data_IF_977204294275
#
_entry.id   IF_977204294275
#
_cell.length_a   1.000
_cell.length_b   1.000
_cell.length_c   1.000
_cell.angle_alpha   90.00
_cell.angle_beta   90.00
_cell.angle_gamma   90.00
#
_symmetry.space_group_name_H-M   'P 1'
#
loop_
_entity.id
_entity.type
_entity.pdbx_description
1 polymer ?
#
# COMPACT_ATOMS: atom_id res chain seq x y z
N UNK A 1 -14.08 -0.47 17.99
CA UNK A 1 -12.79 -0.64 18.24
C UNK A 1 -12.51 0.81 17.54
N UNK A 2 -11.47 1.56 18.42
CA UNK A 2 -11.07 2.82 17.57
C UNK A 2 -9.34 2.20 17.37
N UNK A 3 -9.69 2.67 16.02
CA UNK A 3 -8.52 2.02 14.88
C UNK A 3 -7.32 3.23 15.08
N UNK A 4 -6.14 2.69 15.75
CA UNK A 4 -5.13 4.64 15.71
C UNK A 4 -5.09 4.67 14.48
N UNK A 5 -5.28 6.24 14.91
CA UNK A 5 -5.46 7.88 13.98
C UNK A 5 -4.36 7.38 12.67
N UNK A 6 -3.41 6.22 12.75
CA UNK A 6 -2.67 6.43 11.15
C UNK A 6 -3.30 6.71 10.01
N UNK A 7 -3.37 7.71 9.04
CA UNK A 7 -3.86 7.05 8.02
C UNK A 7 -3.35 6.13 7.44
N UNK A 8 -4.51 5.09 7.06
CA UNK A 8 -4.35 3.48 6.17
C UNK A 8 -3.26 3.99 5.34
N UNK A 9 -3.51 4.96 4.28
CA UNK A 9 -2.10 4.77 3.62
C UNK A 9 -0.46 5.20 4.15
N UNK A 10 -0.45 5.52 5.15
CA UNK A 10 1.20 5.65 6.06
C UNK A 10 1.20 4.39 6.13
N UNK A 11 0.45 3.76 6.75
CA UNK A 11 1.24 2.39 7.30
C UNK A 11 1.36 1.14 5.85
N UNK A 12 0.55 1.78 5.03
CA UNK A 12 0.87 0.80 3.43
C UNK A 12 2.14 0.73 2.88
N UNK A 13 2.56 2.26 3.29
CA UNK A 13 4.00 3.03 2.48
C UNK A 13 4.86 2.12 3.10
N UNK A 14 4.91 2.74 4.34
CA UNK A 14 5.80 1.84 5.66
C UNK A 14 6.26 0.37 5.33
N UNK A 15 4.89 -0.08 5.11
CA UNK A 15 5.45 -1.71 4.75
C UNK A 15 5.64 -1.73 2.84
N UNK A 16 6.35 -0.50 2.57
CA UNK A 16 6.12 -0.97 0.50
C UNK A 16 7.51 -0.17 0.95
N UNK A 17 8.70 -0.84 1.68
CA UNK A 17 10.04 0.02 1.24
C UNK A 17 10.71 -0.60 0.42
N UNK A 18 10.64 -1.45 -0.49
CA UNK A 18 10.72 -2.37 -1.44
C UNK A 18 9.73 -3.00 -2.39
N UNK A 19 9.54 -3.47 -3.80
CA UNK A 19 8.93 -4.17 -4.66
C UNK A 19 8.08 -4.89 -3.66
N UNK A 20 7.00 -4.93 -3.28
CA UNK A 20 6.31 -6.39 -2.46
C UNK A 20 4.55 -6.58 -3.31
N UNK A 21 4.74 -7.91 -2.92
CA UNK A 21 3.48 -8.25 -3.26
C UNK A 21 2.37 -8.21 -2.86
N UNK A 22 0.58 -7.76 -3.04
CA UNK A 22 -0.30 -7.35 -2.40
C UNK A 22 -0.13 -8.49 -0.74
N UNK A 23 -0.37 -9.75 -1.39
CA UNK A 23 -0.26 -10.20 -0.22
C UNK A 23 0.72 -10.44 1.09
N UNK A 24 1.99 -10.06 0.74
CA UNK A 24 2.99 -9.66 1.54
C UNK A 24 2.98 -7.89 2.36
N UNK A 25 2.36 -7.18 1.87
CA UNK A 25 1.88 -6.39 2.40
C UNK A 25 0.62 -6.92 3.34
N UNK A 26 -0.33 -7.12 2.93
CA UNK A 26 -1.28 -7.49 3.72
C UNK A 26 -1.28 -8.35 5.02
N UNK A 27 -0.01 -9.18 4.93
CA UNK A 27 0.63 -10.21 6.07
C UNK A 27 1.26 -8.95 6.79
N UNK A 28 2.46 -8.14 6.46
CA UNK A 28 2.71 -7.32 7.18
C UNK A 28 1.90 -6.07 8.03
N UNK A 29 1.02 -5.71 7.46
CA UNK A 29 0.10 -4.79 8.49
C UNK A 29 -1.10 -5.71 8.99
N UNK A 30 -1.15 -7.18 9.11
CA UNK A 30 -1.78 -7.80 10.18
C UNK A 30 -2.89 -7.48 9.50
N UNK A 31 -3.10 -7.30 8.03
CA UNK A 31 -4.80 -7.26 8.00
C UNK A 31 -5.74 -8.71 7.54
N UNK A 32 -6.35 -9.61 7.74
CA UNK A 32 -7.15 -10.58 7.49
C UNK A 32 -7.89 -9.98 6.41
N UNK A 33 -8.66 -8.98 6.89
CA UNK A 33 -10.15 -9.09 5.53
C UNK A 33 -8.94 -8.44 4.50
N UNK A 34 -9.36 -9.40 3.29
CA UNK A 34 -8.56 -8.55 1.90
C UNK A 34 -9.55 -7.64 1.42
N UNK A 35 -11.10 -7.12 1.48
CA UNK A 35 -11.43 -6.02 0.88
C UNK A 35 -11.27 -4.91 1.38
N UNK A 36 -11.07 -5.45 3.07
CA UNK A 36 -10.61 -4.02 3.86
C UNK A 36 -9.59 -3.33 3.19
N UNK A 37 -8.61 -4.14 3.11
CA UNK A 37 -7.16 -3.70 2.65
C UNK A 37 -7.01 -3.34 1.84
N UNK A 38 -7.75 -3.67 0.84
CA UNK A 38 -8.32 -3.42 -0.87
C UNK A 38 -8.46 -2.15 -0.79
N UNK A 39 -9.49 -1.44 -0.29
CA UNK A 39 -10.68 -0.13 0.13
C UNK A 39 -9.22 0.91 0.72
N UNK A 40 -9.63 0.02 1.59
CA UNK A 40 -8.97 1.44 2.67
C UNK A 40 -7.40 1.51 2.75
N UNK A 41 -6.53 0.65 2.51
CA UNK A 41 -5.57 0.82 2.42
C UNK A 41 -4.50 1.20 1.26
N UNK A 42 -4.42 0.12 0.06
CA UNK A 42 -4.09 0.14 -0.96
C UNK A 42 -4.41 1.13 -2.10
N UNK A 43 -5.74 1.35 -2.66
CA UNK A 43 -6.69 2.06 -3.56
C UNK A 43 -6.44 3.40 -3.05
N UNK A 44 -6.40 3.78 -1.80
CA UNK A 44 -6.33 5.51 -1.58
C UNK A 44 -4.70 5.52 -1.80
N UNK A 45 -3.62 4.71 -1.63
CA UNK A 45 -2.18 5.21 -1.66
C UNK A 45 -1.87 4.79 -3.30
N UNK A 46 -2.57 4.11 -4.11
CA UNK A 46 -2.34 4.34 -5.56
C UNK A 46 -3.13 5.44 -6.00
N UNK A 47 -4.52 6.51 -5.94
CA UNK A 47 -5.35 7.05 -5.92
C UNK A 47 -4.88 8.45 -5.33
N UNK A 48 -3.54 8.17 -4.79
CA UNK A 48 -2.84 9.58 -4.24
C UNK A 48 -1.73 9.63 -4.89
N UNK A 49 -1.45 8.57 -5.89
CA UNK A 49 -0.18 8.72 -6.63
C UNK A 49 1.03 8.54 -5.38
N UNK A 50 0.75 7.83 -4.37
CA UNK A 50 1.99 7.19 -3.37
C UNK A 50 2.48 5.61 -3.61
N UNK A 51 1.35 4.55 -4.58
CA UNK A 51 2.12 3.54 -4.65
C UNK A 51 1.58 3.81 -6.16
N UNK A 52 2.45 2.39 -7.09
CA UNK A 52 1.93 2.69 -7.75
C UNK A 52 2.00 0.70 -8.25
N UNK A 53 1.62 -0.05 -9.74
CA UNK A 53 1.26 -0.96 -9.80
C UNK A 53 2.37 -1.35 -10.82
N UNK A 54 2.97 -2.40 -10.72
CA UNK A 54 3.77 -3.20 -11.64
C UNK A 54 3.58 -3.45 -12.75
N UNK A 55 2.68 -4.56 -12.79
CA UNK A 55 1.63 -4.80 -13.98
C UNK A 55 0.32 -4.26 -13.94
N UNK A 56 0.48 -3.05 -14.58
CA UNK A 56 -1.01 -2.51 -15.05
C UNK A 56 -1.78 -3.19 -15.77
N UNK A 57 -1.70 -3.72 -16.74
CA UNK A 57 -2.38 -4.55 -17.66
C UNK A 57 -3.06 -5.87 -17.00
N UNK A 58 -2.39 -5.88 -15.68
CA UNK A 58 -3.15 -7.30 -15.28
C UNK A 58 -3.59 -7.15 -13.81
N UNK A 59 -4.56 -5.99 -13.58
CA UNK A 59 -4.65 -5.82 -12.28
C UNK A 59 -4.96 -6.77 -10.69
N UNK A 60 -5.98 -8.17 -11.52
CA UNK A 60 -6.11 -9.04 -10.84
C UNK A 60 -4.98 -10.28 -10.86
N UNK A 61 -3.81 -9.76 -11.68
CA UNK A 61 -2.89 -11.22 -10.92
C UNK A 61 -2.34 -11.01 -10.05
N UNK A 62 -2.20 -12.65 -9.82
CA UNK A 62 -1.39 -13.33 -8.33
C UNK A 62 0.07 -12.60 -8.23
N UNK A 63 0.44 -12.74 -9.61
CA UNK A 63 2.02 -11.88 -9.47
C UNK A 63 1.98 -10.15 -9.50
N UNK A 64 0.81 -9.83 -9.22
CA UNK A 64 0.89 -8.58 -8.97
C UNK A 64 2.11 -8.14 -8.00
N UNK A 65 2.49 -6.80 -7.91
CA UNK A 65 3.19 -6.29 -7.11
C UNK A 65 2.76 -4.35 -6.79
N UNK A 66 3.40 -4.23 -6.05
CA UNK A 66 3.38 -2.93 -5.60
C UNK A 66 4.70 -1.54 -5.36
N UNK A 67 5.27 -0.67 -5.93
CA UNK A 67 5.79 0.03 -5.73
C UNK A 67 6.15 1.19 -4.78
N UNK A 68 6.43 1.82 -4.12
CA UNK A 68 6.74 3.37 -3.88
C UNK A 68 7.07 4.14 -5.17
N UNK A 69 6.32 5.08 -5.65
CA UNK A 69 6.80 6.45 -6.59
C UNK A 69 7.64 7.22 -5.79
N UNK A 70 8.26 8.21 -6.18
CA UNK A 70 8.95 9.18 -6.07
C UNK A 70 8.12 10.22 -5.41
N UNK A 71 7.11 10.29 -5.22
CA UNK A 71 5.77 11.23 -4.76
C UNK A 71 5.42 10.36 -2.98
N UNK A 72 5.44 8.57 -3.32
CA UNK A 72 5.57 8.06 -1.91
C UNK A 72 6.29 8.13 -0.90
N UNK A 73 7.67 8.19 -1.09
CA UNK A 73 9.09 8.21 -0.94
C UNK A 73 9.41 9.73 -0.46
N UNK A 74 9.12 10.68 -1.48
CA UNK A 74 8.93 12.20 -0.41
C UNK A 74 7.89 12.21 0.85
N UNK A 75 6.90 12.04 0.33
CA UNK A 75 6.07 11.89 1.61
C UNK A 75 6.67 11.04 2.96
N UNK A 76 6.90 10.01 2.70
CA UNK A 76 7.38 9.03 3.89
C UNK A 76 9.07 9.47 4.71
N UNK A 77 9.56 10.22 3.93
CA UNK A 77 10.88 11.18 4.08
C UNK A 77 10.48 12.61 5.05
N UNK A 78 9.34 13.60 4.44
CA UNK A 78 9.08 14.94 4.77
C UNK A 78 7.95 14.44 6.50
N UNK A 79 6.90 13.46 6.13
CA UNK A 79 6.24 13.01 7.54
C UNK A 79 7.60 11.76 8.68
N UNK A 80 8.32 11.83 8.61
CA UNK A 80 9.33 10.88 9.24
C UNK A 80 9.81 11.43 10.69
#
# INVERSE_FOLDING_TARGET
MPVPQFPPVARVLLACEKIVGREELQKRLGIKNKKHFLESYLKPAIESGFLEMTIPDKPNSLLQQYQLTETGRQWLRDKG
#
